data_IF_562658730428
#
_entry.id   IF_562658730428
#
_cell.length_a   1.000
_cell.length_b   1.000
_cell.length_c   1.000
_cell.angle_alpha   90.00
_cell.angle_beta   90.00
_cell.angle_gamma   90.00
#
_symmetry.space_group_name_H-M   'P 1'
#
loop_
_entity.id
_entity.type
_entity.pdbx_description
1 polymer ?
#
# COMPACT_ATOMS: atom_id res chain seq x y z
N UNK A 1 3.86 -7.50 -15.71
CA UNK A 1 3.46 -7.87 -14.56
C UNK A 1 3.66 -7.07 -13.87
N UNK A 2 2.77 -7.05 -12.81
CA UNK A 2 3.04 -5.78 -11.62
C UNK A 2 3.46 -6.41 -10.28
N UNK A 3 4.27 -5.15 -9.35
CA UNK A 3 4.94 -5.38 -8.00
C UNK A 3 4.80 -4.29 -7.29
N UNK A 4 4.80 -4.35 -6.45
CA UNK A 4 4.86 -3.42 -5.45
C UNK A 4 5.82 -2.59 -5.00
N UNK A 5 6.03 -1.28 -4.75
CA UNK A 5 7.22 -0.14 -4.30
C UNK A 5 6.96 0.36 -2.99
N UNK A 6 7.56 0.83 -1.85
CA UNK A 6 6.91 1.42 -1.15
C UNK A 6 7.91 3.00 -1.67
N UNK A 7 7.50 3.89 -1.32
CA UNK A 7 7.81 5.24 -1.56
C UNK A 7 6.73 6.91 -1.24
N UNK A 8 7.58 7.91 -0.79
CA UNK A 8 6.48 8.48 -0.31
C UNK A 8 5.39 8.45 0.91
N UNK A 9 5.84 7.52 1.77
CA UNK A 9 4.76 7.02 2.85
C UNK A 9 3.59 6.06 2.10
N UNK A 10 3.70 5.22 1.45
CA UNK A 10 3.15 4.15 0.76
C UNK A 10 3.21 3.30 -0.11
N UNK A 11 2.94 2.35 -0.24
CA UNK A 11 3.14 1.21 -1.12
C UNK A 11 2.37 1.50 -1.92
N UNK A 12 2.83 1.42 -3.30
CA UNK A 12 2.56 1.84 -5.29
C UNK A 12 2.65 0.64 -5.86
N UNK A 13 2.05 0.45 -6.49
CA UNK A 13 1.82 -0.58 -7.62
C UNK A 13 2.96 0.25 -8.68
N UNK A 14 3.39 -1.16 -9.28
CA UNK A 14 3.90 -0.64 -10.49
C UNK A 14 3.87 -1.51 -12.11
N UNK A 15 4.19 -1.10 -13.22
CA UNK A 15 4.46 -2.31 -14.08
C UNK A 15 5.64 -2.68 -13.89
N UNK A 16 6.05 -3.61 -14.08
CA UNK A 16 7.63 -4.43 -14.03
C UNK A 16 8.33 -5.65 -14.97
N UNK A 17 8.96 -5.68 -15.62
CA UNK A 17 9.90 -6.71 -16.40
C UNK A 17 10.74 -7.39 -15.68
N UNK A 18 10.78 -7.22 -13.88
CA UNK A 18 11.42 -8.02 -13.38
C UNK A 18 10.83 -7.98 -11.65
N UNK A 19 11.21 -8.91 -11.18
CA UNK A 19 10.90 -8.87 -9.35
C UNK A 19 12.03 -8.14 -8.82
N UNK A 20 11.25 -7.17 -7.72
CA UNK A 20 12.53 -6.41 -7.44
C UNK A 20 12.02 -5.07 -6.39
N UNK A 21 13.05 -4.47 -5.20
CA UNK A 21 12.37 -3.47 -5.24
C UNK A 21 13.40 -2.03 -6.07
N UNK A 22 13.65 -0.97 -6.21
CA UNK A 22 13.97 0.29 -6.94
C UNK A 22 15.31 0.54 -5.42
N UNK A 23 16.09 0.91 -6.30
CA UNK A 23 17.08 1.34 -5.41
C UNK A 23 16.74 2.84 -4.63
N UNK A 24 17.35 3.78 -3.77
CA UNK A 24 16.74 4.78 -3.34
C UNK A 24 17.49 6.20 -4.34
N UNK A 25 16.30 6.85 -4.62
CA UNK A 25 16.85 8.07 -5.41
C UNK A 25 15.83 7.63 -6.66
N UNK A 26 15.35 6.26 -6.85
CA UNK A 26 14.65 6.24 -8.00
C UNK A 26 13.82 6.80 -8.20
N UNK A 27 12.90 7.24 -9.30
CA UNK A 27 11.57 7.33 -9.79
C UNK A 27 11.02 6.49 -10.79
N UNK A 28 9.77 6.12 -10.50
CA UNK A 28 9.01 5.45 -11.42
C UNK A 28 7.27 6.10 -11.21
N UNK A 29 7.11 5.90 -12.45
CA UNK A 29 5.58 5.32 -12.95
C UNK A 29 4.95 4.68 -11.75
N UNK A 30 4.02 5.06 -11.13
CA UNK A 30 2.87 4.15 -10.35
C UNK A 30 1.49 4.14 -11.47
N UNK A 31 1.14 3.03 -10.87
CA UNK A 31 -0.23 2.73 -11.44
C UNK A 31 -1.31 3.78 -11.42
N UNK A 32 -1.11 4.37 -10.05
CA UNK A 32 -2.47 5.30 -10.04
C UNK A 32 -1.41 7.04 -10.88
N UNK A 33 -0.83 7.01 -11.88
CA UNK A 33 -0.54 7.88 -12.38
C UNK A 33 0.72 9.17 -12.12
N UNK A 34 1.27 8.73 -10.69
CA UNK A 34 2.47 9.77 -10.26
C UNK A 34 3.63 9.04 -10.17
N UNK A 35 4.51 9.70 -9.83
CA UNK A 35 6.04 9.21 -10.00
C UNK A 35 6.52 9.23 -8.55
N UNK A 36 6.62 8.48 -7.80
CA UNK A 36 7.04 8.51 -6.47
C UNK A 36 9.02 8.62 -6.57
N UNK A 37 9.37 8.96 -5.50
CA UNK A 37 10.77 8.62 -5.31
C UNK A 37 11.23 7.71 -4.14
N UNK A 38 11.66 6.99 -4.23
CA UNK A 38 11.96 6.00 -3.68
C UNK A 38 12.71 6.38 -2.19
N UNK A 39 12.98 6.51 -1.02
CA UNK A 39 13.59 6.94 -0.44
C UNK A 39 14.93 5.77 0.36
N UNK A 40 15.74 6.35 1.07
CA UNK A 40 16.40 5.02 1.75
C UNK A 40 15.53 4.10 2.58
N UNK A 41 14.48 4.38 3.62
CA UNK A 41 13.70 3.91 4.23
C UNK A 41 12.57 2.76 3.11
N UNK A 42 12.47 3.12 2.20
CA UNK A 42 11.94 2.63 1.51
C UNK A 42 12.00 0.83 0.72
N UNK A 43 13.59 0.52 0.78
CA UNK A 43 13.82 -0.56 0.24
C UNK A 43 13.52 -1.46 1.43
N UNK A 44 12.84 -2.77 0.72
CA UNK A 44 13.13 -3.82 1.04
C UNK A 44 14.20 -4.69 1.90
N UNK A 45 14.71 -4.61 2.83
CA UNK A 45 15.80 -5.42 3.42
C UNK A 45 15.03 -6.45 4.26
N UNK A 46 16.15 -7.47 4.88
CA UNK A 46 15.69 -7.99 6.28
C UNK A 46 15.68 -7.79 7.10
N UNK A 47 15.05 -7.64 8.34
CA UNK A 47 14.97 -6.73 8.86
C UNK A 47 14.18 -5.30 9.28
N UNK A 48 13.36 -5.13 7.73
CA UNK A 48 13.19 -4.01 7.59
C UNK A 48 11.64 -4.29 6.47
N UNK A 49 10.66 -4.57 7.28
CA UNK A 49 9.55 -4.57 6.85
C UNK A 49 8.69 -3.62 5.57
N UNK A 50 7.91 -3.45 4.97
CA UNK A 50 7.38 -2.45 4.32
C UNK A 50 6.31 -1.95 4.85
N UNK A 51 6.04 -0.97 5.96
CA UNK A 51 5.11 -0.67 6.66
C UNK A 51 3.71 0.19 6.08
N UNK A 52 4.27 0.73 5.55
CA UNK A 52 3.35 1.97 4.80
C UNK A 52 2.52 1.68 4.49
N UNK A 53 0.87 2.27 4.38
CA UNK A 53 -0.09 1.76 3.83
C UNK A 53 -0.19 1.95 2.36
N UNK A 54 -0.71 1.11 1.84
CA UNK A 54 -1.21 0.73 0.38
C UNK A 54 -2.16 2.10 -0.39
N UNK A 55 -1.61 2.31 -1.74
CA UNK A 55 -1.73 3.29 -1.84
C UNK A 55 -3.12 2.33 -2.69
N UNK A 56 -4.56 3.73 -2.09
CA UNK A 56 -5.67 2.87 -3.16
C UNK A 56 -5.76 2.94 -4.04
N UNK A 57 -5.64 3.77 -5.13
CA UNK A 57 -5.68 4.05 -6.20
C UNK A 57 -4.48 2.78 -6.94
N UNK A 58 -3.88 2.61 -6.64
CA UNK A 58 -2.55 1.29 -7.39
C UNK A 58 -3.29 -0.07 -6.78
N UNK A 59 -4.26 0.08 -5.23
CA UNK A 59 -4.74 -1.59 -5.38
C UNK A 59 -6.29 -1.58 -5.95
N UNK A 60 -6.46 -0.65 -6.31
CA UNK A 60 -8.04 -0.57 -7.46
C UNK A 60 -7.19 -1.01 -9.28
N UNK A 61 -6.46 -0.21 -9.10
CA UNK A 61 -5.57 -0.37 -10.99
C UNK A 61 -5.38 -2.07 -11.02
N UNK A 62 -4.29 -2.07 -9.98
CA UNK A 62 -3.51 -3.53 -9.82
C UNK A 62 -4.88 -4.67 -9.92
N UNK A 63 -5.78 -4.56 -8.91
CA UNK A 63 -6.75 -6.15 -9.03
C UNK A 63 -7.44 -5.35 -10.46
N UNK A 64 -7.84 -4.37 -10.96
CA UNK A 64 -8.35 -4.31 -12.57
C UNK A 64 -7.86 -4.65 -13.63
N UNK A 65 -6.39 -4.67 -13.35
CA UNK A 65 -5.22 -4.94 -14.73
C UNK A 65 -5.38 -6.67 -13.99
N UNK A 66 -5.34 -7.49 -13.20
CA UNK A 66 -5.57 -8.46 -12.75
C UNK A 66 -6.84 -9.56 -12.93
N UNK A 67 -7.88 -8.47 -13.52
CA UNK A 67 -9.16 -9.52 -12.91
C UNK A 67 -10.04 -9.92 -11.79
N UNK A 68 -9.21 -9.26 -10.69
CA UNK A 68 -9.21 -9.66 -9.09
C UNK A 68 -10.70 -8.51 -8.86
N UNK A 69 -11.64 -9.10 -8.32
CA UNK A 69 -12.65 -8.45 -8.25
C UNK A 69 -12.63 -6.74 -7.01
N UNK A 70 -13.14 -5.99 -6.57
CA UNK A 70 -13.09 -4.67 -5.88
C UNK A 70 -12.83 -5.02 -4.56
N UNK A 71 -12.53 -5.08 -3.08
CA UNK A 71 -12.84 -6.02 -1.95
C UNK A 71 -14.35 -4.86 -1.66
N UNK A 72 -15.22 -5.98 -1.63
CA UNK A 72 -16.20 -5.64 -1.04
C UNK A 72 -16.20 -4.26 0.03
N UNK A 73 -16.94 -3.66 0.41
CA UNK A 73 -17.43 -2.48 1.00
C UNK A 73 -17.22 -3.20 2.12
N UNK A 74 -16.42 -2.88 3.45
CA UNK A 74 -16.42 -3.86 4.77
C UNK A 74 -17.79 -2.82 5.47
N UNK A 75 -19.52 -3.81 5.26
CA UNK A 75 -19.87 -3.58 6.22
C UNK A 75 -19.84 -3.60 7.28
N UNK A 76 -18.23 -4.23 8.06
CA UNK A 76 -18.04 -4.12 9.28
C UNK A 76 -17.60 -2.66 9.82
N UNK A 77 -17.95 -2.65 11.30
CA UNK A 77 -17.77 -1.50 12.33
C UNK A 77 -16.42 -1.10 11.49
N UNK A 78 -16.28 0.55 10.99
CA UNK A 78 -14.88 1.38 11.12
C UNK A 78 -14.07 1.26 12.11
N UNK A 79 -12.56 0.60 11.94
CA UNK A 79 -11.51 0.38 13.17
C UNK A 79 -11.38 2.15 14.23
N UNK A 80 -12.20 3.24 13.75
CA UNK A 80 -12.76 4.06 14.94
C UNK A 80 -13.63 3.66 15.54
N UNK A 81 -14.61 3.05 15.21
CA UNK A 81 -15.97 2.45 16.27
C UNK A 81 -15.34 1.42 16.91
N UNK A 82 -14.57 0.67 16.68
CA UNK A 82 -13.78 -0.37 17.36
C UNK A 82 -13.05 0.10 18.32
N UNK A 83 -12.37 1.34 18.46
CA UNK A 83 -11.76 2.37 19.10
C UNK A 83 -12.54 2.84 20.39
N UNK A 84 -14.03 3.49 19.79
CA UNK A 84 -14.73 3.85 20.42
C UNK A 84 -15.36 2.89 21.09
N UNK A 85 -15.49 1.27 20.75
CA UNK A 85 -16.22 0.53 21.69
C UNK A 85 -15.49 0.19 22.73
N UNK A 86 -14.21 -0.41 22.98
CA UNK A 86 -12.84 -0.90 23.52
C UNK A 86 -12.91 0.36 24.95
N UNK A 87 -12.75 1.51 24.75
CA UNK A 87 -12.86 2.55 25.76
C UNK A 87 -13.96 2.51 26.61
N UNK A 88 -14.92 2.38 26.17
CA UNK A 88 -16.16 2.77 27.02
C UNK A 88 -16.60 1.18 27.58
N UNK A 89 -15.51 0.12 27.37
CA UNK A 89 -15.76 -1.00 28.27
C UNK A 89 -15.16 -1.22 29.67
N UNK A 90 -13.99 -0.18 29.32
CA UNK A 90 -13.34 0.31 30.59
C UNK A 90 -13.43 0.61 31.81
N UNK A 91 -14.67 1.61 31.72
CA UNK A 91 -15.22 2.26 32.44
C UNK A 91 -16.30 2.02 33.26
N UNK A 92 -16.63 1.14 33.30
CA UNK A 92 -17.88 0.40 33.68
C UNK A 92 -17.47 -0.48 34.76
#
# INVERSE_FOLDING_TARGET
MYVWQQAEGQRHARAAVHFGSLDAGATFAALCGSEPTVGENDIHSPGKPWLDPTCPSCDTAFRRALGIPEPRPDTGPSRKALSKAAFSKVQG
#
